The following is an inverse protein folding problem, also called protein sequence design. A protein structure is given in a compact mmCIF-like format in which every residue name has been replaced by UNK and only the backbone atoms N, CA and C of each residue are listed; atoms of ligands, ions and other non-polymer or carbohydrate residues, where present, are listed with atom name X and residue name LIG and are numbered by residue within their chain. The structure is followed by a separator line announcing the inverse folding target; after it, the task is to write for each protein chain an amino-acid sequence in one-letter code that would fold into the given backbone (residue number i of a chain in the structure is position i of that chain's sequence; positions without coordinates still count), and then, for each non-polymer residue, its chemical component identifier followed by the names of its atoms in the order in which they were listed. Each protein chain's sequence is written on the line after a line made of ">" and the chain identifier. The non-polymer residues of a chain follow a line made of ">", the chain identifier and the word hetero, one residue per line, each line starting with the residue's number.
data_IF_691206630078
#
_entry.id   IF_691206630078
#
_cell.length_a   1.000
_cell.length_b   1.000
_cell.length_c   1.000
_cell.angle_alpha   90.00
_cell.angle_beta   90.00
_cell.angle_gamma   90.00
#
_symmetry.space_group_name_H-M   'P 1'
#
loop_
_entity.id
_entity.type
_entity.pdbx_description
1 polymer ?
#
# COMPACT_ATOMS: atom_id res chain seq x y z
N UNK A 1 -5.60 21.55 -39.37
CA UNK A 1 -5.54 20.14 -39.64
C UNK A 1 -4.28 19.73 -38.31
N UNK A 2 -4.39 19.07 -37.81
CA UNK A 2 -2.92 18.52 -36.78
C UNK A 2 -1.96 17.96 -37.44
N UNK A 3 -0.73 18.49 -37.57
CA UNK A 3 0.57 18.00 -38.38
C UNK A 3 1.08 16.32 -37.92
N UNK A 4 0.57 15.92 -36.64
CA UNK A 4 1.34 15.15 -35.91
C UNK A 4 0.39 14.48 -35.34
N UNK A 5 -0.82 14.00 -35.79
CA UNK A 5 -1.39 13.08 -34.66
C UNK A 5 -1.19 11.97 -34.06
N UNK A 6 0.32 12.00 -34.46
CA UNK A 6 1.05 10.41 -33.17
C UNK A 6 1.32 10.56 -32.31
N UNK A 7 1.49 11.91 -32.28
CA UNK A 7 2.18 12.68 -31.26
C UNK A 7 0.77 12.91 -29.64
N UNK A 8 -0.11 13.27 -30.25
CA UNK A 8 -1.33 13.34 -29.61
C UNK A 8 -1.68 11.73 -29.04
N UNK A 9 -1.67 11.27 -30.28
CA UNK A 9 -1.81 9.63 -29.65
C UNK A 9 -0.91 9.29 -28.48
N UNK A 10 -0.09 9.39 -28.16
CA UNK A 10 0.97 9.12 -27.71
C UNK A 10 0.85 9.60 -26.20
N UNK A 11 0.65 11.04 -26.13
CA UNK A 11 0.70 11.58 -25.08
C UNK A 11 -1.12 11.60 -24.18
N UNK A 12 -1.57 11.07 -25.28
CA UNK A 12 -3.46 10.84 -24.81
C UNK A 12 -3.37 9.47 -24.25
N UNK A 13 -2.67 7.92 -24.64
CA UNK A 13 -2.12 6.99 -23.94
C UNK A 13 -1.60 7.07 -22.63
N UNK A 14 -0.71 8.20 -22.43
CA UNK A 14 0.52 8.13 -21.53
C UNK A 14 -0.21 9.25 -20.22
N UNK A 15 -1.56 9.84 -20.79
CA UNK A 15 -2.33 10.61 -19.99
C UNK A 15 -3.50 9.49 -19.45
N UNK A 16 -3.78 9.16 -19.86
CA UNK A 16 -4.91 7.98 -19.62
C UNK A 16 -3.93 7.14 -18.53
N UNK A 17 -3.10 6.52 -18.86
CA UNK A 17 -2.36 5.39 -18.11
C UNK A 17 -2.07 6.52 -16.79
N UNK A 18 -1.74 7.65 -16.69
CA UNK A 18 -1.25 8.42 -15.85
C UNK A 18 -2.87 8.37 -14.58
N UNK A 19 -4.23 8.90 -15.17
CA UNK A 19 -5.55 8.33 -14.62
C UNK A 19 -6.04 7.52 -14.00
N UNK A 20 -5.25 6.23 -14.54
CA UNK A 20 -5.74 5.18 -14.09
C UNK A 20 -4.72 4.66 -12.95
N UNK A 21 -3.38 5.16 -12.81
CA UNK A 21 -2.53 4.79 -11.91
C UNK A 21 -3.07 6.02 -10.43
N UNK A 22 -3.29 6.91 -10.75
CA UNK A 22 -3.88 7.95 -9.64
C UNK A 22 -5.04 7.49 -9.32
N UNK A 23 -6.08 6.98 -10.13
CA UNK A 23 -7.47 6.57 -9.53
C UNK A 23 -6.58 4.78 -8.68
N UNK A 24 -5.93 4.55 -8.84
CA UNK A 24 -5.60 3.28 -8.05
C UNK A 24 -4.64 3.71 -6.74
N UNK A 25 -4.13 4.77 -6.97
CA UNK A 25 -3.78 5.48 -5.80
C UNK A 25 -4.72 5.49 -4.94
N UNK A 26 -5.53 6.47 -5.20
CA UNK A 26 -6.96 7.15 -4.62
C UNK A 26 -7.58 6.10 -4.21
N UNK A 27 -7.76 4.65 -4.79
CA UNK A 27 -8.57 3.50 -4.11
C UNK A 27 -7.65 2.97 -3.00
N UNK A 28 -6.54 3.12 -2.94
CA UNK A 28 -5.88 2.54 -2.09
C UNK A 28 -5.49 3.03 -0.73
N UNK A 29 -5.11 4.78 -0.89
CA UNK A 29 -5.16 5.25 0.78
C UNK A 29 -6.33 6.13 0.45
N UNK A 30 -6.84 6.39 -0.07
CA UNK A 30 -8.24 7.40 0.36
C UNK A 30 -7.78 8.96 0.00
N UNK A 31 -6.35 9.02 -0.28
CA UNK A 31 -5.73 10.51 -0.70
C UNK A 31 -5.29 10.77 -2.37
N UNK A 32 -5.68 11.89 -2.61
CA UNK A 32 -5.45 12.05 -4.13
C UNK A 32 -3.53 12.58 -4.36
N UNK A 33 -2.68 12.00 -4.72
CA UNK A 33 -1.26 12.01 -4.86
C UNK A 33 -0.94 13.28 -5.40
N UNK A 34 -0.96 14.93 -4.50
CA UNK A 34 -0.87 16.03 -5.20
C UNK A 34 0.26 15.98 -5.93
N UNK A 35 1.52 15.13 -5.99
CA UNK A 35 2.68 15.67 -6.91
C UNK A 35 2.07 15.04 -8.02
N UNK A 36 1.93 13.53 -8.51
CA UNK A 36 1.10 13.28 -9.71
C UNK A 36 0.19 14.21 -10.36
N UNK A 37 -0.87 14.94 -10.38
CA UNK A 37 -1.83 15.62 -10.45
C UNK A 37 -1.21 17.22 -10.55
N UNK A 38 0.10 17.79 -9.55
CA UNK A 38 0.53 18.86 -10.29
C UNK A 38 0.98 18.35 -11.67
N UNK A 39 1.77 17.10 -11.68
CA UNK A 39 2.48 16.37 -13.10
C UNK A 39 1.48 16.85 -14.29
N UNK A 40 -0.03 16.06 -14.10
CA UNK A 40 -1.25 16.05 -15.15
C UNK A 40 -1.14 17.76 -15.09
N UNK A 41 -1.35 18.72 -14.04
CA UNK A 41 -1.40 20.23 -14.92
C UNK A 41 -0.45 20.65 -15.35
N UNK A 42 0.79 20.59 -15.61
CA UNK A 42 1.73 20.55 -16.63
C UNK A 42 1.43 20.04 -17.78
N UNK A 43 0.82 19.18 -17.84
CA UNK A 43 0.39 17.99 -19.25
C UNK A 43 -0.46 19.10 -19.84
N UNK A 44 -1.68 19.66 -19.08
CA UNK A 44 -2.57 20.30 -19.84
C UNK A 44 -1.71 21.76 -20.31
N UNK A 45 -0.59 22.16 -19.41
CA UNK A 45 -0.53 23.56 -20.05
C UNK A 45 0.62 23.30 -20.70
N UNK A 46 1.11 22.61 -20.87
CA UNK A 46 2.27 22.41 -22.33
C UNK A 46 1.36 21.80 -23.53
N UNK A 47 -0.05 21.19 -23.26
CA UNK A 47 -0.57 20.98 -24.24
C UNK A 47 -1.32 21.87 -24.63
N UNK A 48 -1.48 23.09 -24.37
CA UNK A 48 -2.43 24.11 -24.40
C UNK A 48 -1.50 24.86 -25.27
N UNK A 49 -0.05 25.46 -24.81
CA UNK A 49 1.18 26.00 -25.45
C UNK A 49 1.59 25.13 -26.82
N UNK A 50 1.51 23.94 -27.02
CA UNK A 50 1.90 23.31 -27.92
C UNK A 50 0.42 23.55 -29.22
N UNK A 51 -0.65 23.47 -28.82
CA UNK A 51 -1.49 23.47 -29.63
C UNK A 51 -1.91 25.12 -30.10
N UNK A 52 -1.34 26.32 -29.04
CA UNK A 52 -1.28 27.44 -29.82
C UNK A 52 -0.27 28.07 -30.51
N UNK A 53 1.02 27.20 -30.75
CA UNK A 53 1.90 27.25 -31.66
C UNK A 53 2.24 26.03 -33.13
N UNK A 54 1.03 25.74 -32.98
CA UNK A 54 1.36 24.84 -34.27
C UNK A 54 1.81 25.36 -35.25
N UNK A 55 2.80 24.43 -36.11
CA UNK A 55 3.65 24.89 -37.03
C UNK A 55 4.75 26.22 -36.86
N UNK A 56 5.16 26.21 -35.91
CA UNK A 56 6.67 26.71 -35.30
C UNK A 56 7.15 25.80 -34.45
N UNK A 57 8.83 26.14 -34.52
CA UNK A 57 9.61 25.71 -33.93
C UNK A 57 9.71 25.48 -32.40
N UNK A 58 8.50 25.35 -31.88
CA UNK A 58 8.30 25.71 -30.07
C UNK A 58 7.38 23.53 -29.63
N UNK A 59 6.34 23.52 -31.06
CA UNK A 59 5.42 22.54 -31.00
C UNK A 59 6.08 20.72 -30.36
N UNK A 60 7.08 20.78 -31.19
CA UNK A 60 7.93 18.96 -30.90
C UNK A 60 8.27 19.26 -29.17
N UNK A 61 8.95 20.46 -28.74
CA UNK A 61 9.50 20.10 -28.00
C UNK A 61 8.69 20.45 -26.08
N UNK A 62 7.11 21.01 -26.77
CA UNK A 62 6.06 21.18 -25.82
C UNK A 62 5.07 19.73 -25.47
N UNK A 63 4.89 19.05 -26.88
CA UNK A 63 4.45 17.96 -26.77
C UNK A 63 5.66 16.95 -26.04
N UNK A 64 7.10 16.87 -26.19
CA UNK A 64 8.04 16.22 -25.02
C UNK A 64 8.19 16.39 -23.96
N UNK A 65 7.72 17.72 -23.85
CA UNK A 65 7.77 17.79 -22.24
C UNK A 65 6.10 17.47 -21.66
N UNK A 66 5.06 17.89 -22.21
CA UNK A 66 3.73 17.28 -21.93
C UNK A 66 3.95 15.80 -21.61
N UNK A 67 4.65 14.91 -22.29
CA UNK A 67 4.55 13.50 -22.65
C UNK A 67 5.84 13.11 -21.15
N UNK A 68 6.83 13.86 -20.52
CA UNK A 68 7.65 13.76 -19.79
C UNK A 68 6.89 14.38 -18.45
N UNK A 69 5.99 14.98 -18.19
CA UNK A 69 5.06 15.10 -17.36
C UNK A 69 4.11 14.17 -16.58
N UNK A 70 3.14 13.79 -17.97
CA UNK A 70 2.48 12.26 -17.61
C UNK A 70 3.44 11.47 -17.14
N UNK A 71 4.66 11.13 -17.74
CA UNK A 71 4.84 9.53 -17.31
C UNK A 71 5.90 10.09 -15.72
N UNK A 72 5.93 11.37 -15.16
CA UNK A 72 6.03 11.75 -14.05
C UNK A 72 4.62 11.03 -12.77
N UNK A 73 3.98 11.79 -13.92
CA UNK A 73 2.62 11.44 -12.70
C UNK A 73 2.02 10.18 -12.65
N UNK A 74 2.48 9.41 -13.82
CA UNK A 74 2.53 7.78 -13.18
C UNK A 74 3.57 7.37 -12.53
N UNK A 75 4.35 7.78 -12.34
CA UNK A 75 5.42 7.61 -11.31
C UNK A 75 4.87 7.93 -10.34
N UNK A 76 4.45 8.86 -9.66
CA UNK A 76 4.26 9.69 -8.49
C UNK A 76 3.31 8.75 -7.90
N UNK A 77 2.17 8.34 -8.52
CA UNK A 77 0.71 7.74 -8.13
C UNK A 77 1.13 6.31 -7.67
N UNK A 78 2.32 5.88 -8.56
CA UNK A 78 2.54 4.08 -8.45
C UNK A 78 3.63 4.11 -7.08
N UNK A 79 4.52 5.17 -7.13
CA UNK A 79 5.19 5.24 -5.68
C UNK A 79 4.52 5.00 -4.79
N UNK A 80 3.32 6.38 -4.85
CA UNK A 80 2.59 6.45 -3.59
C UNK A 80 1.66 5.26 -3.15
N UNK A 81 1.17 4.49 -4.36
CA UNK A 81 0.38 3.08 -3.76
C UNK A 81 0.93 1.88 -3.21
N UNK A 82 2.29 2.18 -3.90
CA UNK A 82 3.82 1.41 -3.22
C UNK A 82 3.59 1.52 -1.45
N UNK A 83 3.55 2.67 -1.41
CA UNK A 83 4.49 3.19 -0.19
C UNK A 83 2.92 3.28 0.88
N UNK A 84 2.02 3.39 0.48
CA UNK A 84 0.59 2.93 1.21
C UNK A 84 0.47 1.87 1.46
N UNK A 85 0.66 0.78 0.40
CA UNK A 85 0.34 -1.02 0.84
C UNK A 85 1.39 -1.32 2.18
N UNK A 86 2.69 -0.82 1.58
CA UNK A 86 3.43 -0.99 2.42
C UNK A 86 3.52 -0.36 4.28
N UNK A 87 2.64 0.74 4.02
CA UNK A 87 2.24 0.74 5.23
C UNK A 87 1.56 0.48 6.25
N UNK A 88 0.52 0.06 5.10
CA UNK A 88 -0.64 -0.98 5.84
C UNK A 88 -0.50 -2.10 6.42
N UNK A 89 0.87 -2.97 5.71
CA UNK A 89 1.38 -4.31 5.70
C UNK A 89 1.88 -3.87 6.98
N UNK A 90 2.78 -2.78 7.43
CA UNK A 90 3.44 -2.85 8.68
C UNK A 90 2.48 -2.29 9.58
N UNK A 91 1.71 -1.77 9.62
CA UNK A 91 0.37 -1.52 10.80
C UNK A 91 0.13 -2.63 11.45
N UNK A 92 -0.20 -3.70 9.99
CA UNK A 92 -1.00 -4.95 10.70
C UNK A 92 0.36 -5.50 11.27
N UNK A 93 1.26 -5.81 10.67
CA UNK A 93 2.21 -6.45 11.31
C UNK A 93 2.60 -5.97 13.21
N UNK A 94 2.91 -4.28 13.29
CA UNK A 94 3.03 -4.16 14.79
C UNK A 94 1.65 -4.49 15.44
N UNK A 95 0.53 -4.86 14.76
CA UNK A 95 -0.57 -4.94 15.72
C UNK A 95 -0.89 -6.62 15.84
N UNK A 96 -0.01 -6.97 15.17
CA UNK A 96 -0.53 -8.76 15.35
C UNK A 96 0.46 -9.15 15.59
N UNK A 97 1.66 -8.92 15.68
CA UNK A 97 3.04 -9.40 15.51
C UNK A 97 3.33 -10.32 16.91
N UNK A 98 2.37 -9.64 17.98
CA UNK A 98 2.87 -10.85 19.44
C UNK A 98 1.51 -11.56 19.64
N UNK A 99 0.46 -11.65 18.75
CA UNK A 99 -0.91 -12.56 18.81
C UNK A 99 -0.23 -13.81 18.73
N UNK A 100 -0.32 -15.09 19.76
CA UNK A 100 -0.46 -16.30 18.95
C UNK A 100 -1.10 -16.94 18.02
N UNK A 101 -2.56 -16.67 17.93
CA UNK A 101 -3.33 -16.64 17.16
C UNK A 101 -3.29 -16.68 16.41
N UNK A 102 -2.35 -15.39 15.68
CA UNK A 102 -2.37 -14.67 14.04
C UNK A 102 -1.46 -15.95 13.06
N UNK A 103 -0.99 -16.89 13.99
CA UNK A 103 -0.39 -18.01 12.69
C UNK A 103 -1.39 -18.76 12.86
N UNK A 104 -2.46 -18.96 13.38
CA UNK A 104 -3.48 -20.00 13.42
C UNK A 104 -4.69 -19.48 12.93
N UNK A 105 -5.00 -18.44 13.20
CA UNK A 105 -5.98 -17.60 11.74
C UNK A 105 -4.90 -17.84 10.46
N UNK A 106 -3.76 -17.18 9.94
CA UNK A 106 -2.93 -17.43 8.94
C UNK A 106 -1.93 -17.99 8.73
N UNK A 107 -1.75 -19.50 8.68
CA UNK A 107 -0.99 -20.31 8.58
C UNK A 107 0.31 -20.07 7.67
N UNK A 108 -0.09 -18.87 6.68
CA UNK A 108 1.27 -18.93 5.46
C UNK A 108 1.65 -17.67 6.21
N UNK A 109 1.56 -17.11 7.27
CA UNK A 109 1.92 -15.35 8.18
C UNK A 109 3.30 -15.58 7.41
N UNK A 110 4.06 -16.59 7.36
CA UNK A 110 5.77 -16.23 7.51
C UNK A 110 5.80 -15.92 6.24
N UNK A 111 5.71 -16.78 4.93
CA UNK A 111 5.28 -16.50 4.08
C UNK A 111 5.16 -15.20 3.56
N UNK A 112 4.21 -14.54 4.11
CA UNK A 112 3.60 -13.53 3.48
C UNK A 112 4.31 -12.32 4.01
N UNK A 113 5.36 -12.67 5.44
CA UNK A 113 6.14 -11.46 5.98
C UNK A 113 7.87 -11.69 4.77
N UNK A 114 8.38 -12.74 4.15
CA UNK A 114 9.05 -12.90 3.21
C UNK A 114 8.80 -12.50 1.81
N UNK A 115 7.26 -12.28 1.23
CA UNK A 115 7.13 -11.64 0.09
C UNK A 115 6.85 -10.63 0.18
N UNK A 116 6.82 -9.85 1.45
CA UNK A 116 6.76 -8.17 1.97
C UNK A 116 8.20 -7.97 1.93
N UNK A 117 9.30 -8.40 2.49
CA UNK A 117 10.30 -8.15 2.86
C UNK A 117 11.39 -8.28 1.25
N UNK A 118 10.50 -9.13 0.60
CA UNK A 118 11.09 -9.32 -1.03
C UNK A 118 10.79 -7.91 -1.57
N UNK A 119 9.50 -7.69 -1.53
CA UNK A 119 9.33 -6.29 -2.22
C UNK A 119 9.34 -5.01 -1.86
N UNK A 120 9.68 -5.01 -0.44
CA UNK A 120 10.51 -4.05 0.29
C UNK A 120 12.15 -3.78 -0.50
N UNK A 121 12.76 -4.78 -0.30
CA UNK A 121 14.04 -5.04 -1.15
C UNK A 121 14.40 -4.70 -2.07
N UNK A 122 13.21 -5.54 -3.08
CA UNK A 122 13.13 -4.98 -4.51
C UNK A 122 12.92 -2.87 -4.92
N UNK A 123 12.24 -2.44 -4.08
CA UNK A 123 11.77 -1.41 -3.99
C UNK A 123 12.99 -0.43 -3.54
N UNK A 124 13.04 -0.68 -2.72
CA UNK A 124 14.79 0.08 -2.05
C UNK A 124 15.95 -0.24 -3.09
N UNK A 125 16.06 -0.93 -3.85
CA UNK A 125 17.17 -1.24 -4.86
C UNK A 125 17.03 -0.22 -5.93
N UNK A 126 15.84 -0.22 -5.97
CA UNK A 126 14.92 0.62 -7.21
C UNK A 126 15.38 2.32 -6.33
N UNK A 127 15.11 2.37 -5.73
CA UNK A 127 15.57 4.01 -5.00
C UNK A 127 16.96 3.78 -4.16
N UNK A 128 17.57 3.07 -4.36
CA UNK A 128 18.82 3.54 -3.66
C UNK A 128 19.55 4.35 -4.20
N UNK A 129 20.37 4.64 -5.38
CA UNK A 129 20.90 5.48 -6.16
C UNK A 129 20.10 6.75 -7.08
N UNK A 130 21.20 7.59 -6.51
CA UNK A 130 20.55 9.08 -7.12
C UNK A 130 20.45 9.04 -8.95
N UNK A 131 20.58 8.56 -9.77
CA UNK A 131 20.95 7.87 -11.10
C UNK A 131 19.27 7.46 -11.30
N UNK A 132 18.66 7.15 -10.97
CA UNK A 132 17.72 6.04 -10.46
C UNK A 132 16.45 6.77 -9.95
N UNK A 133 16.75 8.10 -9.34
CA UNK A 133 15.99 9.30 -9.35
C UNK A 133 15.69 9.91 -10.43
N UNK A 134 16.62 10.31 -11.34
CA UNK A 134 16.78 10.84 -12.31
C UNK A 134 16.16 10.27 -13.27
N UNK A 135 16.39 9.06 -13.63
CA UNK A 135 16.18 8.12 -14.39
C UNK A 135 14.71 7.29 -14.25
N UNK A 136 13.70 7.65 -13.62
CA UNK A 136 12.76 6.65 -13.25
C UNK A 136 11.53 6.33 -14.03
N UNK A 137 12.13 6.37 -15.41
CA UNK A 137 11.41 5.78 -16.39
C UNK A 137 12.35 4.37 -17.38
N UNK A 138 12.98 3.88 -16.45
CA UNK A 138 13.97 2.81 -17.02
C UNK A 138 13.42 2.19 -16.25
N UNK A 139 13.10 2.12 -14.29
CA UNK A 139 12.78 0.93 -13.62
C UNK A 139 11.53 0.91 -13.28
N UNK A 140 10.67 1.52 -13.54
CA UNK A 140 8.89 2.00 -13.54
C UNK A 140 8.38 0.03 -13.74
N UNK A 141 8.87 -0.35 -14.42
CA UNK A 141 8.09 -2.25 -15.05
C UNK A 141 8.45 -2.64 -14.11
N UNK A 142 9.73 -2.70 -13.16
CA UNK A 142 9.91 -3.80 -12.41
C UNK A 142 9.56 -3.25 -10.93
N UNK A 143 9.15 -1.92 -10.68
CA UNK A 143 8.45 -1.90 -9.70
C UNK A 143 6.77 -1.90 -10.30
N UNK A 144 6.06 -1.15 -10.71
CA UNK A 144 4.93 -1.90 -10.99
C UNK A 144 4.58 -3.35 -10.91
N UNK A 145 5.60 -4.52 -10.97
CA UNK A 145 5.90 -5.78 -10.79
C UNK A 145 5.09 -6.15 -9.54
N UNK A 146 5.84 -5.00 -8.49
CA UNK A 146 5.02 -5.43 -6.98
C UNK A 146 3.67 -4.82 -6.33
N UNK A 147 3.11 -4.40 -7.47
CA UNK A 147 1.89 -3.29 -6.49
C UNK A 147 0.76 -4.81 -6.94
N UNK A 148 0.47 -5.52 -7.77
CA UNK A 148 -0.35 -6.70 -7.40
C UNK A 148 -0.02 -7.59 -6.86
N UNK A 149 1.07 -7.95 -6.64
CA UNK A 149 1.67 -8.73 -5.01
C UNK A 149 1.59 -8.15 -3.62
N UNK A 150 1.27 -6.87 -3.37
CA UNK A 150 1.60 -6.28 -2.67
C UNK A 150 0.24 -5.88 -1.82
N UNK A 151 -1.36 -5.63 -3.39
CA UNK A 151 -2.23 -5.61 -2.99
C UNK A 151 -3.28 -7.11 -2.67
N UNK A 152 -2.98 -8.61 -3.51
CA UNK A 152 -2.86 -9.17 -2.57
C UNK A 152 -2.66 -9.47 -1.79
N UNK A 153 -1.39 -9.25 -1.03
CA UNK A 153 -0.85 -9.51 0.53
C UNK A 153 -1.77 -8.56 1.35
N UNK A 154 -1.94 -7.49 1.08
CA UNK A 154 -2.42 -6.63 2.03
C UNK A 154 -3.82 -6.94 1.98
N UNK A 155 -4.82 -7.06 0.93
CA UNK A 155 -6.48 -7.83 0.76
C UNK A 155 -6.07 -8.93 2.21
N UNK A 156 -5.20 -10.25 2.11
CA UNK A 156 -5.18 -11.70 2.63
C UNK A 156 -4.84 -10.72 4.53
N UNK A 157 -3.66 -9.52 4.65
CA UNK A 157 -3.96 -8.91 6.03
C UNK A 157 -5.59 -8.65 6.61
N UNK A 158 -6.18 -7.48 6.07
CA UNK A 158 -7.24 -7.35 6.08
C UNK A 158 -8.79 -7.93 6.39
N UNK A 159 -8.11 -9.05 5.60
CA UNK A 159 -9.43 -10.51 5.85
C UNK A 159 -9.79 -10.95 7.06
N UNK A 160 -7.83 -11.11 7.32
CA UNK A 160 -7.80 -11.89 8.64
C UNK A 160 -7.71 -11.21 10.13
N UNK A 161 -7.91 -10.04 9.89
CA UNK A 161 -7.60 -8.98 10.90
C UNK A 161 -8.66 -9.04 12.17
N UNK A 162 -9.90 -9.34 11.55
CA UNK A 162 -11.29 -9.68 12.54
C UNK A 162 -11.17 -10.85 12.96
N UNK A 163 -10.84 -12.48 12.26
CA UNK A 163 -10.82 -13.42 12.78
C UNK A 163 -9.49 -13.25 13.59
N UNK A 164 -8.40 -12.67 13.93
CA UNK A 164 -7.69 -12.93 14.63
C UNK A 164 -7.80 -12.02 16.11
N UNK A 165 -8.53 -10.90 15.53
CA UNK A 165 -9.51 -10.16 16.93
C UNK A 165 -10.12 -10.99 17.53
N UNK A 166 -11.26 -11.68 17.17
CA UNK A 166 -12.08 -12.42 17.45
C UNK A 166 -11.75 -13.55 18.38
N UNK A 167 -10.70 -14.24 17.54
CA UNK A 167 -9.51 -14.96 18.44
C UNK A 167 -9.05 -14.92 19.75
N UNK A 168 -8.15 -13.54 19.60
CA UNK A 168 -7.81 -12.89 20.39
C UNK A 168 -8.26 -12.70 21.77
N UNK A 169 -9.92 -11.80 21.66
CA UNK A 169 -10.49 -11.81 22.18
C UNK A 169 -11.01 -13.20 23.15
N UNK A 170 -11.30 -14.26 22.37
CA UNK A 170 -11.95 -14.97 23.42
C UNK A 170 -10.91 -15.81 23.98
N UNK A 171 -9.64 -15.85 23.54
CA UNK A 171 -8.74 -16.36 24.56
C UNK A 171 -8.20 -15.77 25.67
N UNK A 172 -8.48 -14.21 25.52
CA UNK A 172 -8.42 -13.43 26.97
C UNK A 172 -9.63 -13.46 27.97
N UNK A 173 -11.07 -13.67 27.30
CA UNK A 173 -11.88 -14.02 28.36
C UNK A 173 -11.97 -15.67 28.72
N UNK A 174 -11.40 -16.23 28.02
CA UNK A 174 -11.23 -17.65 28.38
C UNK A 174 -10.21 -17.81 29.80
N UNK A 175 -8.95 -17.10 29.40
CA UNK A 175 -7.82 -17.17 30.50
C UNK A 175 -8.45 -16.26 31.85
N UNK A 176 -9.19 -14.77 31.47
CA UNK A 176 -9.97 -14.54 32.73
C UNK A 176 -10.85 -15.51 33.44
N UNK A 177 -11.92 -16.52 33.19
CA UNK A 177 -12.80 -17.76 33.43
C UNK A 177 -12.20 -18.27 34.25
N UNK A 178 -10.79 -18.73 33.63
CA UNK A 178 -10.05 -19.73 34.13
C UNK A 178 -9.50 -19.37 35.57
N UNK A 179 -9.09 -17.86 35.41
CA UNK A 179 -8.48 -17.28 37.01
C UNK A 179 -9.71 -17.61 37.70
N UNK A 180 -10.50 -16.70 37.30
CA UNK A 180 -11.68 -16.86 38.38
C UNK A 180 -12.23 -18.22 38.90
N UNK A 181 -11.82 -18.62 37.95
CA UNK A 181 -12.33 -20.35 38.72
C UNK A 181 -11.50 -20.72 39.68
N UNK A 182 -10.04 -20.44 39.38
CA UNK A 182 -9.35 -20.77 40.37
C UNK A 182 -9.48 -20.22 41.56
N UNK A 183 -9.86 -18.80 41.57
CA UNK A 183 -9.55 -18.17 42.79
C UNK A 183 -11.07 -18.24 43.77
N UNK A 184 -12.20 -18.73 42.64
CA UNK A 184 -12.90 -19.08 43.75
C UNK A 184 -12.71 -20.26 43.82
N UNK A 185 -12.55 -21.58 43.61
CA UNK A 185 -11.89 -22.85 43.98
C UNK A 185 -11.24 -22.45 45.60
N UNK A 186 -10.39 -21.99 45.69
CA UNK A 186 -9.37 -21.66 46.84
C UNK A 186 -9.81 -21.04 47.72
N UNK A 187 -11.01 -19.98 47.36
CA UNK A 187 -11.70 -19.48 48.42
C UNK A 187 -12.50 -20.60 49.52
N UNK A 188 -13.27 -21.26 48.37
CA UNK A 188 -14.31 -22.20 48.83
C UNK A 188 -13.82 -23.13 49.47
N UNK A 189 -12.17 -23.72 49.17
CA UNK A 189 -11.29 -24.55 50.07
C UNK A 189 -11.07 -23.95 51.54
N UNK A 190 -10.43 -23.38 51.23
CA UNK A 190 -10.30 -21.36 52.65
C UNK A 190 -11.37 -21.86 53.59
N UNK A 191 -12.85 -21.19 53.25
CA UNK A 191 -14.05 -21.14 53.97
C UNK A 191 -14.45 -22.71 54.14
N UNK A 192 -14.16 -23.66 54.05
CA UNK A 192 -14.69 -25.13 54.41
C UNK A 192 -13.93 -25.31 55.36
N UNK A 193 -12.11 -25.20 55.24
CA UNK A 193 -11.40 -25.25 56.70
C UNK A 193 -11.41 -24.46 57.65
N UNK A 194 -11.99 -23.26 57.49
CA UNK A 194 -12.98 -22.46 58.76
C UNK A 194 -13.74 -23.15 59.25
N UNK A 195 -14.51 -23.53 58.77
CA UNK A 195 -15.94 -23.66 59.25
C UNK A 195 -15.67 -25.31 60.18
N UNK A 196 -14.78 -25.89 59.42
CA UNK A 196 -14.41 -27.07 59.90
C UNK A 196 -13.84 -27.33 61.38
N UNK A 197 -12.63 -26.14 61.33
CA UNK A 197 -11.73 -25.37 62.58
C UNK A 197 -12.95 -24.74 63.78
N UNK A 198 -14.21 -23.85 63.47
CA UNK A 198 -14.82 -23.85 64.21
C UNK A 198 -15.77 -24.67 64.73
N UNK A 199 -16.26 -25.97 64.41
CA UNK A 199 -16.95 -27.33 65.04
C UNK A 199 -16.29 -28.07 65.94
#
# INVERSE_FOLDING_TARGET
>A
MIEKPERFATLASLFQQAEVQLKQAEEIDRNLTIPAVNELRYVAFHLIRALSEQGRDGFDSDIERAENHAKRAIYDATEASILALLEKAEVYQLEFRSLECTTEVLPNYVDLLKRLESARRGIAQVRATEEHYLNRQQYYPEVLGYISGLRDLVATLEQADPLIRMKSRKRAVHFYLMVASLVAAILGILISLALFLLQ
#
